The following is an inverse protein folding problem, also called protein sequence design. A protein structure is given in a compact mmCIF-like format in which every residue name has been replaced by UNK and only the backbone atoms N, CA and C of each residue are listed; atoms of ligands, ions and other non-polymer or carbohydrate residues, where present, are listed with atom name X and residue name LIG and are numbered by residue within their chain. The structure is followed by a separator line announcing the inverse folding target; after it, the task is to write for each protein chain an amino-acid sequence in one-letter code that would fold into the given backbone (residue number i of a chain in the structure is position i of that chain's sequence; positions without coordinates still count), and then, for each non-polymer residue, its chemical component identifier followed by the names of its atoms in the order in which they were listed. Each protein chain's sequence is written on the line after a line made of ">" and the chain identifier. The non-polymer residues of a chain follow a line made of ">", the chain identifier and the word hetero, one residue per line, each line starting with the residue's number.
data_IF_923210689160
#
_entry.id   IF_923210689160
#
_cell.length_a   1.000
_cell.length_b   1.000
_cell.length_c   1.000
_cell.angle_alpha   90.00
_cell.angle_beta   90.00
_cell.angle_gamma   90.00
#
_symmetry.space_group_name_H-M   'P 1'
#
loop_
_entity.id
_entity.type
_entity.pdbx_description
1 polymer ?
#
# COMPACT_ATOMS: atom_id res chain seq x y z
N UNK A 1 76.58 1.60 28.59
CA UNK A 1 75.07 1.87 27.74
C UNK A 1 74.59 0.81 26.77
N UNK A 2 73.19 0.65 27.28
CA UNK A 2 72.59 -0.52 26.74
C UNK A 2 71.58 0.21 26.31
N UNK A 3 71.85 -0.56 24.72
CA UNK A 3 70.37 -0.11 23.68
C UNK A 3 69.47 -0.93 23.89
N UNK A 4 68.24 -1.17 24.49
CA UNK A 4 67.04 -1.80 24.30
C UNK A 4 66.36 -1.82 22.87
N UNK A 5 66.42 -2.57 22.21
CA UNK A 5 66.10 -3.36 21.15
C UNK A 5 64.86 -3.79 21.27
N UNK A 6 63.55 -2.84 21.24
CA UNK A 6 62.20 -3.54 21.45
C UNK A 6 62.14 -4.01 19.98
N UNK A 7 61.66 -5.30 20.38
CA UNK A 7 61.53 -6.36 18.99
C UNK A 7 60.07 -5.87 18.97
N UNK A 8 59.78 -5.37 17.34
CA UNK A 8 58.64 -5.01 17.22
C UNK A 8 57.91 -6.37 16.68
N UNK A 9 57.35 -7.49 17.37
CA UNK A 9 56.38 -8.48 16.72
C UNK A 9 55.22 -7.74 15.45
N UNK A 10 55.70 -8.14 14.52
CA UNK A 10 54.51 -7.77 13.69
C UNK A 10 53.95 -8.97 12.98
N UNK A 11 52.97 -9.09 14.05
CA UNK A 11 51.84 -10.28 13.91
C UNK A 11 51.04 -10.17 12.64
N UNK A 12 51.96 -11.15 11.80
CA UNK A 12 51.56 -11.52 10.48
C UNK A 12 49.72 -12.24 11.26
N UNK A 13 49.05 -11.99 10.46
CA UNK A 13 47.77 -13.04 10.58
C UNK A 13 47.65 -14.80 10.32
N UNK A 14 47.53 -15.27 11.22
CA UNK A 14 47.59 -16.97 11.38
C UNK A 14 46.71 -16.92 9.92
N UNK A 15 46.46 -18.13 8.74
CA UNK A 15 45.63 -18.61 8.36
C UNK A 15 44.52 -19.14 8.46
N UNK A 16 44.01 -19.51 9.80
CA UNK A 16 42.94 -20.13 10.48
C UNK A 16 41.78 -18.68 10.76
N UNK A 17 42.48 -17.32 11.09
CA UNK A 17 42.04 -16.64 11.44
C UNK A 17 41.38 -15.78 9.95
N UNK A 18 42.69 -15.70 8.80
CA UNK A 18 41.81 -14.83 7.53
C UNK A 18 40.55 -16.29 7.44
N UNK A 19 40.52 -17.06 6.76
CA UNK A 19 39.49 -18.45 6.50
C UNK A 19 38.70 -17.94 7.46
N UNK A 20 38.81 -17.96 8.65
CA UNK A 20 37.19 -18.13 9.76
C UNK A 20 36.67 -16.33 9.26
N UNK A 21 37.96 -15.45 9.27
CA UNK A 21 37.11 -13.95 9.05
C UNK A 21 36.29 -14.00 7.18
N UNK A 22 36.97 -14.77 6.31
CA UNK A 22 36.42 -14.81 5.28
C UNK A 22 35.17 -15.30 5.32
N UNK A 23 35.11 -16.27 6.41
CA UNK A 23 33.87 -17.61 6.27
C UNK A 23 32.72 -16.39 6.72
N UNK A 24 32.72 -15.78 7.99
CA UNK A 24 31.82 -14.80 8.74
C UNK A 24 31.77 -13.65 7.74
N UNK A 25 32.62 -13.16 6.93
CA UNK A 25 32.08 -12.08 6.38
C UNK A 25 31.35 -12.33 5.19
N UNK A 26 31.46 -13.86 4.33
CA UNK A 26 30.88 -14.22 2.98
C UNK A 26 29.49 -14.27 3.56
N UNK A 27 29.41 -15.43 4.76
CA UNK A 27 27.75 -15.15 5.33
C UNK A 27 27.10 -13.83 5.70
N UNK A 28 27.47 -13.00 5.82
CA UNK A 28 27.14 -11.32 6.48
C UNK A 28 26.19 -11.10 5.06
N UNK A 29 27.62 -10.87 4.22
CA UNK A 29 27.25 -10.28 3.16
C UNK A 29 26.03 -11.09 2.22
N UNK A 30 25.70 -12.04 2.03
CA UNK A 30 24.56 -13.26 1.79
C UNK A 30 23.33 -12.79 3.00
N UNK A 31 23.64 -12.34 3.72
CA UNK A 31 22.60 -12.22 4.55
C UNK A 31 22.16 -11.11 4.22
N UNK A 32 23.00 -9.71 4.17
CA UNK A 32 22.07 -8.10 3.47
C UNK A 32 21.94 -8.21 2.23
N UNK A 33 22.63 -8.83 1.13
CA UNK A 33 22.06 -9.44 -0.13
C UNK A 33 20.64 -10.05 -0.19
N UNK A 34 20.34 -11.25 0.54
CA UNK A 34 18.91 -11.47 0.87
C UNK A 34 17.96 -10.58 1.57
N UNK A 35 18.19 -9.76 2.55
CA UNK A 35 17.35 -8.71 2.86
C UNK A 35 16.73 -7.96 1.99
N UNK A 36 18.06 -7.35 1.22
CA UNK A 36 17.60 -6.15 0.07
C UNK A 36 16.54 -6.59 -0.93
N UNK A 37 16.59 -7.65 -1.24
CA UNK A 37 15.43 -8.51 -2.30
C UNK A 37 13.96 -8.19 -1.47
N UNK A 38 13.99 -8.69 -0.63
CA UNK A 38 12.57 -8.49 0.82
C UNK A 38 12.06 -7.03 0.61
N UNK A 39 13.44 -6.50 1.27
CA UNK A 39 12.86 -4.90 1.61
C UNK A 39 12.39 -4.16 0.20
N UNK A 40 13.02 -4.62 -0.92
CA UNK A 40 12.36 -3.74 -2.01
C UNK A 40 10.81 -4.21 -2.06
N UNK A 41 10.83 -5.16 -2.16
CA UNK A 41 9.54 -5.90 -2.89
C UNK A 41 8.30 -5.19 -1.42
N UNK A 42 8.66 -5.22 -0.17
CA UNK A 42 7.88 -4.34 0.74
C UNK A 42 7.81 -2.88 0.55
N UNK A 43 8.82 -2.33 0.11
CA UNK A 43 8.63 -0.88 0.05
C UNK A 43 7.47 -0.39 -1.37
N UNK A 44 7.54 -1.43 -2.42
CA UNK A 44 6.58 -1.36 -3.33
C UNK A 44 4.94 -1.73 -3.13
N UNK A 45 4.62 -2.85 -2.36
CA UNK A 45 3.53 -3.13 -1.54
C UNK A 45 3.15 -1.81 -0.32
N UNK A 46 4.26 -1.29 -0.24
CA UNK A 46 3.77 -0.21 1.24
C UNK A 46 3.29 0.80 -0.04
N UNK A 47 4.14 1.39 -0.90
CA UNK A 47 3.62 2.14 -1.50
C UNK A 47 2.26 1.85 -2.45
N UNK A 48 1.74 0.73 -2.67
CA UNK A 48 0.72 0.32 -3.11
C UNK A 48 -0.70 0.98 -2.75
N UNK A 49 -0.18 0.52 -1.39
CA UNK A 49 -1.09 0.40 -0.09
C UNK A 49 -1.47 2.03 0.08
N UNK A 50 -0.49 2.60 0.17
CA UNK A 50 -0.34 4.21 0.37
C UNK A 50 -1.60 4.52 -0.86
N UNK A 51 -0.65 4.23 -1.81
CA UNK A 51 -1.51 4.83 -2.95
C UNK A 51 -3.51 4.62 -3.27
N UNK A 52 -3.50 3.28 -2.30
CA UNK A 52 -4.88 2.80 -2.58
C UNK A 52 -5.46 3.46 -1.60
N UNK A 53 -5.08 4.03 -0.32
CA UNK A 53 -5.78 4.68 0.81
C UNK A 53 -5.89 6.22 0.45
N UNK A 54 -4.80 6.82 -0.02
CA UNK A 54 -5.01 7.82 -0.66
C UNK A 54 -6.23 8.09 -1.56
N UNK A 55 -6.72 7.15 -2.82
CA UNK A 55 -7.10 7.17 -3.61
C UNK A 55 -8.81 7.02 -2.50
N UNK A 56 -9.15 6.32 -1.88
CA UNK A 56 -9.69 5.47 -0.94
C UNK A 56 -10.46 7.07 -0.15
N UNK A 57 -9.86 8.19 0.63
CA UNK A 57 -9.50 9.39 1.39
C UNK A 57 -10.32 10.13 -0.18
N UNK A 58 -9.44 10.73 -1.31
CA UNK A 58 -10.15 11.46 -2.26
C UNK A 58 -11.26 10.80 -2.59
N UNK A 59 -11.81 9.39 -2.67
CA UNK A 59 -13.11 9.45 -3.13
C UNK A 59 -14.49 9.49 -2.13
N UNK A 60 -13.87 9.50 -0.66
CA UNK A 60 -14.49 9.49 0.28
C UNK A 60 -14.78 11.06 0.89
N UNK A 61 -14.05 11.62 0.34
CA UNK A 61 -14.33 13.34 0.27
C UNK A 61 -14.81 14.03 -0.40
N UNK A 62 -14.73 13.22 -1.97
CA UNK A 62 -15.63 13.73 -2.83
C UNK A 62 -17.33 13.12 -2.54
N UNK A 63 -17.45 12.29 -2.03
CA UNK A 63 -18.85 11.74 -1.24
C UNK A 63 -19.29 12.35 -0.30
N UNK A 64 -18.85 13.17 0.68
CA UNK A 64 -18.76 13.62 1.53
C UNK A 64 -19.09 15.10 1.05
N UNK A 65 -18.49 15.81 -0.03
CA UNK A 65 -19.24 17.24 -0.38
C UNK A 65 -19.67 17.06 -1.51
N UNK A 66 -20.37 15.75 -1.57
CA UNK A 66 -21.50 15.75 -2.77
C UNK A 66 -22.89 15.94 -1.76
N UNK A 67 -23.98 16.44 -2.67
CA UNK A 67 -25.32 16.65 -1.73
C UNK A 67 -25.78 15.33 -1.91
N UNK A 68 -26.52 14.57 -0.40
CA UNK A 68 -26.93 12.94 -0.31
C UNK A 68 -27.88 12.79 -1.36
N UNK A 69 -28.73 13.56 -2.12
CA UNK A 69 -29.54 13.04 -3.03
C UNK A 69 -28.93 12.83 -4.27
N UNK A 70 -27.38 12.87 -4.45
CA UNK A 70 -26.95 12.91 -5.61
C UNK A 70 -25.71 11.06 -5.74
N UNK A 71 -25.54 11.38 -4.30
CA UNK A 71 -24.67 10.29 -3.91
C UNK A 71 -24.93 8.71 -4.89
N UNK A 72 -26.19 8.40 -5.24
CA UNK A 72 -26.76 7.54 -5.92
C UNK A 72 -25.70 7.58 -7.50
N UNK A 73 -25.60 8.83 -7.98
CA UNK A 73 -25.30 8.97 -8.89
C UNK A 73 -24.40 9.23 -9.18
N UNK A 74 -23.16 9.76 -7.93
CA UNK A 74 -21.41 9.54 -7.71
C UNK A 74 -21.23 7.85 -7.76
N UNK A 75 -21.99 7.06 -6.93
CA UNK A 75 -21.54 6.00 -7.15
C UNK A 75 -21.83 5.24 -8.43
N UNK A 76 -22.75 5.56 -9.43
CA UNK A 76 -22.87 5.33 -10.99
C UNK A 76 -21.90 5.31 -11.75
N UNK A 77 -21.81 6.38 -11.58
CA UNK A 77 -20.35 7.56 -12.41
C UNK A 77 -19.31 6.59 -12.75
N UNK A 78 -19.15 5.63 -11.35
CA UNK A 78 -17.64 4.97 -11.72
C UNK A 78 -17.99 3.82 -12.70
N UNK A 79 -16.75 3.08 -12.87
CA UNK A 79 -15.39 2.68 -11.92
C UNK A 79 -14.24 4.33 -12.38
N UNK A 80 -13.90 5.00 -11.25
CA UNK A 80 -12.62 5.96 -11.32
C UNK A 80 -11.45 5.05 -11.59
N UNK A 81 -10.75 5.87 -12.27
CA UNK A 81 -9.53 5.14 -12.66
C UNK A 81 -8.70 6.16 -12.35
N UNK A 82 -7.34 5.59 -11.94
CA UNK A 82 -6.27 6.01 -11.55
C UNK A 82 -4.74 5.90 -11.82
N UNK A 83 -3.52 6.66 -11.80
CA UNK A 83 -2.53 6.33 -12.65
C UNK A 83 -1.97 5.64 -11.04
N UNK A 84 -0.44 5.10 -11.05
CA UNK A 84 0.92 5.02 -9.69
C UNK A 84 0.73 5.97 -9.39
N UNK A 85 0.33 7.39 -9.35
CA UNK A 85 0.57 8.66 -8.33
C UNK A 85 -0.59 8.80 -7.82
N UNK A 86 -2.15 8.03 -7.78
CA UNK A 86 -3.07 7.81 -7.42
C UNK A 86 -3.66 9.25 -7.95
N UNK A 87 -3.14 9.85 -8.97
CA UNK A 87 -4.14 11.08 -9.89
C UNK A 87 -5.22 10.40 -10.42
N UNK A 88 -6.54 10.65 -10.39
CA UNK A 88 -7.37 10.60 -11.27
C UNK A 88 -7.43 10.60 -13.12
N UNK A 89 -7.74 9.86 -13.82
CA UNK A 89 -7.39 9.69 -15.27
C UNK A 89 -8.47 9.14 -15.90
N UNK A 90 -9.20 9.05 -17.17
CA UNK A 90 -10.12 9.11 -17.82
C UNK A 90 -9.89 7.90 -18.99
N UNK A 91 -9.01 7.01 -19.10
CA UNK A 91 -8.51 6.30 -19.55
C UNK A 91 -8.56 5.17 -19.00
N UNK A 92 -8.56 3.74 -19.15
CA UNK A 92 -8.38 2.14 -18.56
C UNK A 92 -7.00 2.26 -19.35
N UNK A 93 -6.51 2.04 -20.14
CA UNK A 93 -5.41 1.60 -21.11
C UNK A 93 -4.38 2.01 -20.03
N UNK A 94 -3.78 3.12 -19.04
CA UNK A 94 -3.14 3.84 -18.24
C UNK A 94 -3.22 3.75 -16.91
N UNK A 95 -4.30 2.86 -16.96
CA UNK A 95 -5.16 2.88 -15.51
C UNK A 95 -3.88 1.93 -14.81
N UNK A 96 -3.38 2.70 -13.72
CA UNK A 96 -2.73 1.25 -12.40
C UNK A 96 -3.59 0.98 -11.61
N UNK A 97 -4.94 1.80 -10.76
CA UNK A 97 -5.64 1.47 -10.30
C UNK A 97 -7.29 1.95 -10.49
N UNK A 98 -8.63 1.38 -10.73
CA UNK A 98 -9.73 1.81 -10.67
C UNK A 98 -10.56 1.87 -9.20
N UNK A 99 -11.56 2.49 -8.78
CA UNK A 99 -12.12 2.77 -7.50
C UNK A 99 -13.67 2.62 -8.24
N UNK A 100 -14.50 1.83 -7.36
CA UNK A 100 -15.66 1.24 -7.33
C UNK A 100 -16.04 1.71 -6.11
N UNK A 101 -17.38 2.75 -6.46
CA UNK A 101 -18.22 3.03 -5.06
C UNK A 101 -19.58 2.34 -5.23
N UNK A 102 -20.07 1.76 -3.94
CA UNK A 102 -21.19 0.89 -4.29
C UNK A 102 -22.34 1.03 -2.54
N UNK A 103 -23.31 1.03 -2.72
CA UNK A 103 -24.01 1.49 -1.29
C UNK A 103 -24.05 0.00 -1.06
N UNK A 104 -23.89 -0.10 0.37
CA UNK A 104 -24.18 -1.27 1.03
C UNK A 104 -25.44 -1.42 1.99
N UNK A 105 -26.38 -2.10 2.04
CA UNK A 105 -27.37 -1.85 3.27
C UNK A 105 -26.81 -1.70 4.54
N UNK A 106 -27.83 -0.97 5.15
CA UNK A 106 -27.56 -0.32 6.27
C UNK A 106 -28.39 -0.93 7.69
N UNK A 107 -28.78 -2.67 7.28
CA UNK A 107 -29.19 -3.00 8.44
C UNK A 107 -28.00 -3.58 9.41
N UNK A 108 -28.24 -2.94 10.35
CA UNK A 108 -27.73 -3.50 11.92
C UNK A 108 -28.45 -4.11 12.51
N UNK A 109 -27.82 -5.52 13.10
CA UNK A 109 -28.65 -6.44 14.05
C UNK A 109 -29.36 -5.78 14.79
N UNK A 110 -30.69 -5.85 15.16
CA UNK A 110 -31.76 -5.28 15.98
C UNK A 110 -32.28 -4.52 15.71
N UNK A 111 -31.77 -3.30 14.57
CA UNK A 111 -32.50 -2.25 13.66
C UNK A 111 -33.11 -2.05 12.69
N UNK A 112 -34.71 -2.30 12.45
CA UNK A 112 -35.05 -2.16 10.90
C UNK A 112 -34.20 -1.86 10.01
N UNK A 113 -33.95 -2.28 8.68
CA UNK A 113 -33.31 -2.14 7.69
C UNK A 113 -33.35 -0.72 6.96
N UNK A 114 -34.26 0.38 6.99
CA UNK A 114 -34.72 1.69 7.05
C UNK A 114 -34.00 2.31 7.58
N UNK A 115 -34.06 2.60 8.80
CA UNK A 115 -33.61 3.86 9.91
C UNK A 115 -32.61 4.34 9.08
N UNK A 116 -31.59 3.79 9.10
CA UNK A 116 -30.23 4.78 8.31
C UNK A 116 -30.36 4.92 7.35
N UNK A 117 -31.25 4.70 6.31
CA UNK A 117 -31.32 4.86 4.82
C UNK A 117 -32.27 6.43 5.00
N UNK A 118 -32.97 6.69 5.61
CA UNK A 118 -33.83 8.11 5.72
C UNK A 118 -32.56 9.09 6.35
N UNK A 119 -31.81 8.58 7.71
CA UNK A 119 -30.76 9.63 7.61
C UNK A 119 -29.01 9.52 8.04
N UNK A 120 -28.57 8.50 7.15
CA UNK A 120 -27.58 8.43 6.47
C UNK A 120 -27.31 7.39 5.72
N UNK A 121 -26.53 7.14 5.02
CA UNK A 121 -26.25 5.44 3.81
C UNK A 121 -24.59 5.52 4.34
N UNK A 122 -24.40 3.81 4.03
CA UNK A 122 -23.33 3.41 4.22
C UNK A 122 -22.84 2.97 2.84
N UNK A 123 -21.70 3.47 2.58
CA UNK A 123 -20.90 3.22 0.89
C UNK A 123 -19.83 2.67 1.24
N UNK A 124 -19.68 1.63 0.56
CA UNK A 124 -18.22 0.76 0.03
C UNK A 124 -17.49 1.50 -1.18
N UNK A 125 -15.98 1.75 -0.80
CA UNK A 125 -15.31 2.12 -1.51
C UNK A 125 -14.46 0.94 -2.09
N UNK A 126 -14.27 0.18 -3.19
CA UNK A 126 -13.56 -0.67 -3.43
C UNK A 126 -12.72 0.34 -4.00
N UNK A 127 -11.21 -0.21 -3.53
CA UNK A 127 -9.98 0.31 -4.48
C UNK A 127 -9.46 -0.95 -4.87
N UNK A 128 -9.39 -1.46 -6.21
CA UNK A 128 -8.59 -2.19 -7.34
C UNK A 128 -7.25 -2.02 -7.50
N UNK A 129 -6.45 -2.80 -7.62
CA UNK A 129 -4.82 -2.66 -8.46
C UNK A 129 -5.21 -3.29 -9.63
N UNK A 130 -4.64 -2.85 -10.97
CA UNK A 130 -5.25 -3.38 -12.51
C UNK A 130 -3.88 -3.43 -12.90
N UNK A 131 -3.85 -4.46 -14.09
CA UNK A 131 -2.83 -4.33 -14.80
C UNK A 131 -3.51 -3.29 -16.38
N UNK A 132 -2.11 -2.60 -16.63
CA UNK A 132 -2.35 -1.57 -17.77
C UNK A 132 -3.26 -2.09 -18.76
N UNK A 133 -3.93 -1.57 -19.44
CA UNK A 133 -4.23 -2.07 -20.02
C UNK A 133 -5.51 -3.54 -20.11
N UNK A 134 -6.02 -3.61 -18.95
CA UNK A 134 -7.03 -4.27 -18.76
C UNK A 134 -7.94 -3.99 -17.81
N UNK A 135 -9.20 -4.53 -17.01
CA UNK A 135 -10.07 -4.15 -16.24
C UNK A 135 -9.66 -4.78 -15.08
N UNK A 136 -9.11 -6.02 -15.09
CA UNK A 136 -8.96 -6.99 -14.34
C UNK A 136 -8.11 -6.78 -13.12
N UNK A 137 -8.84 -6.77 -11.31
CA UNK A 137 -8.54 -6.68 -10.64
C UNK A 137 -7.47 -7.83 -10.30
N UNK A 138 -6.38 -7.04 -9.45
CA UNK A 138 -4.86 -8.36 -9.52
C UNK A 138 -4.94 -7.83 -7.63
N UNK A 139 -5.35 -7.08 -7.08
CA UNK A 139 -5.52 -7.03 -5.75
C UNK A 139 -6.37 -5.98 -5.42
N UNK A 140 -7.50 -5.76 -4.06
CA UNK A 140 -8.35 -5.33 -3.81
C UNK A 140 -8.84 -4.82 -2.39
N UNK A 141 -8.43 -3.74 -1.90
CA UNK A 141 -9.05 -3.03 -0.82
C UNK A 141 -10.21 -2.98 -0.57
N UNK A 142 -10.96 -2.79 0.62
CA UNK A 142 -12.38 -2.22 0.95
C UNK A 142 -12.37 -1.19 2.00
N UNK A 143 -13.07 -0.55 1.74
CA UNK A 143 -13.12 0.97 2.59
C UNK A 143 -14.68 1.16 2.60
N UNK A 144 -15.41 1.01 3.99
CA UNK A 144 -16.79 1.39 4.46
C UNK A 144 -17.19 2.69 5.12
N UNK A 145 -17.62 3.92 4.72
CA UNK A 145 -17.88 5.22 4.72
C UNK A 145 -19.76 5.32 5.43
N UNK A 146 -19.51 5.63 6.14
CA UNK A 146 -21.27 6.79 6.86
C UNK A 146 -21.36 7.44 6.51
N UNK A 147 -22.56 8.05 5.49
CA UNK A 147 -22.63 9.39 4.84
C UNK A 147 -23.67 9.90 5.80
N UNK A 148 -23.96 10.81 6.40
CA UNK A 148 -25.13 11.45 7.11
C UNK A 148 -25.85 12.38 6.04
N UNK A 149 -27.05 12.01 6.22
CA UNK A 149 -27.77 13.25 5.41
C UNK A 149 -28.00 13.98 5.98
N UNK A 150 -27.47 15.42 5.05
CA UNK A 150 -27.42 16.63 6.16
C UNK A 150 -28.72 17.53 5.59
#
# INVERSE_FOLDING_TARGET
>A
MKVLHTLHHRAAFSLVEVTMAIGIVSFAILSVLGTMSVGLSTVRDAKKETTSAQIASQIGSGMSQTPFTNLAAFATNGPYFFDDSGRQIDSVQTAAFSAKVESVSTAYPGAPSDVLTTSASKWRITVSSLRPGTTNAISSSRFSLLVPKS
#
